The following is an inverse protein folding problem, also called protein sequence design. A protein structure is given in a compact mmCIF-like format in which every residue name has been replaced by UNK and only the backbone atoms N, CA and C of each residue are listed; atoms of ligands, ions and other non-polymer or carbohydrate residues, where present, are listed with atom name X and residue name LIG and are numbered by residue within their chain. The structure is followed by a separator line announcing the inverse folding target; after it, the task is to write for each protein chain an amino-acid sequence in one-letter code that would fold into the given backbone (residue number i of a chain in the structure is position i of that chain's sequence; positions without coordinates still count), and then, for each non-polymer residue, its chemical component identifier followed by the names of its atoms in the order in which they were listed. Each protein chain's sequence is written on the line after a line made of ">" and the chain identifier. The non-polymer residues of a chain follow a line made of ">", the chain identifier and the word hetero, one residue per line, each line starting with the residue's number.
data_IF_670856623020
#
_entry.id   IF_670856623020
#
_cell.length_a   1.000
_cell.length_b   1.000
_cell.length_c   1.000
_cell.angle_alpha   90.00
_cell.angle_beta   90.00
_cell.angle_gamma   90.00
#
_symmetry.space_group_name_H-M   'P 1'
#
loop_
_entity.id
_entity.type
_entity.pdbx_description
1 polymer ?
#
# COMPACT_ATOMS: atom_id res chain seq x y z
N UNK A 1 5.47 11.88 -1.55
CA UNK A 1 5.66 10.64 -2.05
C UNK A 1 4.77 10.02 -2.95
N UNK A 2 4.17 9.81 -4.27
CA UNK A 2 3.75 8.61 -4.67
C UNK A 2 4.20 7.35 -4.31
N UNK A 3 3.12 6.20 -4.00
CA UNK A 3 3.18 4.92 -3.55
C UNK A 3 2.78 3.70 -4.53
N UNK A 4 2.69 2.72 -4.81
CA UNK A 4 2.08 1.51 -5.94
C UNK A 4 1.20 0.86 -4.77
N UNK A 5 0.04 0.67 -4.87
CA UNK A 5 -0.77 -0.23 -3.99
C UNK A 5 -1.51 -1.02 -5.11
N UNK A 6 -1.09 -2.05 -4.45
CA UNK A 6 -1.83 -3.36 -5.54
C UNK A 6 -2.62 -4.48 -4.81
N UNK A 7 -3.75 -4.78 -5.19
CA UNK A 7 -4.64 -5.86 -4.32
C UNK A 7 -4.31 -7.39 -4.49
N UNK A 8 -4.08 -7.58 -3.24
CA UNK A 8 -3.44 -9.12 -2.83
C UNK A 8 -3.78 -9.97 -4.12
N UNK A 9 -5.21 -9.90 -4.25
CA UNK A 9 -6.03 -10.91 -5.12
C UNK A 9 -5.67 -11.05 -6.86
N UNK A 10 -5.13 -9.16 -7.15
CA UNK A 10 -4.41 -8.92 -8.01
C UNK A 10 -3.28 -9.48 -8.87
N UNK A 11 -2.47 -9.79 -7.56
CA UNK A 11 -1.33 -10.42 -7.51
C UNK A 11 -1.48 -11.76 -7.76
N UNK A 12 -2.17 -12.57 -7.40
CA UNK A 12 -2.47 -13.87 -7.52
C UNK A 12 -2.82 -14.27 -8.96
N UNK A 13 -4.07 -13.33 -9.57
CA UNK A 13 -4.54 -12.92 -10.70
C UNK A 13 -2.96 -13.35 -12.21
N UNK A 14 -2.28 -11.92 -11.38
CA UNK A 14 -1.08 -11.91 -12.28
C UNK A 14 -0.03 -13.09 -12.83
N UNK A 15 0.59 -13.55 -11.15
CA UNK A 15 0.73 -14.85 -10.90
C UNK A 15 0.42 -16.47 -11.54
N UNK A 16 -1.21 -16.25 -11.13
CA UNK A 16 -1.29 -17.24 -12.29
C UNK A 16 -1.54 -17.33 -13.58
N UNK A 17 -1.43 -16.29 -14.24
CA UNK A 17 -1.06 -15.89 -15.52
C UNK A 17 0.40 -16.06 -16.33
N UNK A 18 0.97 -15.56 -15.00
CA UNK A 18 2.59 -15.72 -15.53
C UNK A 18 3.23 -17.08 -15.29
N UNK A 19 2.48 -18.01 -14.52
CA UNK A 19 2.86 -19.44 -14.52
C UNK A 19 2.33 -20.13 -15.30
N UNK A 20 1.39 -19.70 -16.70
CA UNK A 20 0.76 -20.29 -17.60
C UNK A 20 1.99 -19.70 -18.65
N UNK A 21 2.96 -19.03 -18.67
CA UNK A 21 3.89 -18.93 -19.54
C UNK A 21 5.15 -19.81 -19.77
N UNK A 22 5.63 -19.90 -21.12
CA UNK A 22 6.47 -20.88 -21.12
C UNK A 22 8.32 -20.29 -20.58
N UNK A 23 8.08 -19.12 -20.26
CA UNK A 23 9.18 -18.12 -19.66
C UNK A 23 8.79 -16.89 -19.02
N UNK A 24 9.47 -17.06 -18.19
CA UNK A 24 8.90 -14.99 -17.70
C UNK A 24 10.37 -14.27 -17.39
N UNK A 25 10.45 -13.03 -16.99
CA UNK A 25 11.67 -12.45 -16.48
C UNK A 25 11.82 -12.59 -15.14
N UNK A 26 13.46 -12.58 -14.96
CA UNK A 26 13.70 -12.49 -13.04
C UNK A 26 12.80 -11.61 -12.23
N UNK A 27 12.75 -10.49 -12.61
CA UNK A 27 12.30 -9.74 -12.15
C UNK A 27 10.76 -9.29 -13.10
N UNK A 28 9.81 -8.89 -12.23
CA UNK A 28 8.59 -8.29 -12.75
C UNK A 28 7.41 -7.84 -11.93
N UNK A 29 7.10 -6.68 -12.35
CA UNK A 29 6.32 -5.40 -11.78
C UNK A 29 5.12 -5.66 -11.99
N UNK A 30 4.02 -5.66 -10.91
CA UNK A 30 2.52 -5.21 -11.00
C UNK A 30 2.33 -3.87 -10.62
N UNK A 31 1.61 -2.87 -11.64
CA UNK A 31 1.16 -1.65 -10.70
C UNK A 31 0.01 -1.41 -10.56
N UNK A 32 -0.48 -1.93 -9.55
CA UNK A 32 -2.70 -1.94 -9.27
C UNK A 32 -2.77 -0.43 -9.36
N UNK A 33 -2.59 0.37 -8.32
CA UNK A 33 -2.85 2.37 -8.05
C UNK A 33 -1.70 3.01 -7.56
N UNK A 34 -1.38 3.52 -8.08
CA UNK A 34 -0.32 4.73 -7.91
C UNK A 34 -0.49 5.82 -7.14
N UNK A 35 -0.71 6.30 -5.93
CA UNK A 35 -1.34 7.37 -4.95
C UNK A 35 -0.24 7.72 -3.57
N UNK A 36 -0.57 8.75 -3.48
CA UNK A 36 -0.01 9.67 -2.21
C UNK A 36 -0.69 9.19 -0.63
N UNK A 37 -0.33 9.00 0.40
CA UNK A 37 -1.03 8.47 1.87
C UNK A 37 -1.85 9.29 1.69
N UNK A 38 -1.75 10.94 1.47
CA UNK A 38 -2.86 11.90 1.47
C UNK A 38 -3.68 11.78 1.32
N UNK A 39 -3.52 10.85 -0.30
CA UNK A 39 -4.62 10.55 -1.41
C UNK A 39 -5.59 9.44 -0.72
N UNK A 40 -4.73 8.64 -0.72
CA UNK A 40 -5.76 7.34 -0.09
C UNK A 40 -6.54 7.48 1.14
N UNK A 41 -6.08 8.40 2.30
CA UNK A 41 -6.83 9.04 3.41
C UNK A 41 -7.70 9.79 2.78
N UNK A 42 -7.77 10.67 1.61
CA UNK A 42 -8.92 11.16 1.32
C UNK A 42 -9.75 10.40 0.46
N UNK A 43 -9.49 9.38 -0.14
CA UNK A 43 -10.64 8.42 -0.68
C UNK A 43 -11.32 7.81 0.30
N UNK A 44 -10.48 7.44 1.62
CA UNK A 44 -11.24 6.46 2.72
C UNK A 44 -11.99 7.67 3.45
N UNK A 45 -12.00 8.72 3.48
CA UNK A 45 -13.13 9.67 3.67
C UNK A 45 -14.13 9.74 2.84
N UNK A 46 -13.96 9.75 2.06
CA UNK A 46 -14.75 9.92 1.00
C UNK A 46 -15.51 8.68 1.00
N UNK A 47 -15.40 7.33 1.26
CA UNK A 47 -16.07 5.72 1.12
C UNK A 47 -16.59 6.18 2.81
N UNK A 48 -16.20 6.24 3.45
CA UNK A 48 -16.59 6.15 4.99
C UNK A 48 -17.50 7.27 5.40
N UNK A 49 -17.69 8.46 5.12
CA UNK A 49 -18.49 9.52 4.47
C UNK A 49 -18.46 10.26 6.21
N UNK A 50 -16.47 10.24 6.77
CA UNK A 50 -16.05 10.97 8.01
C UNK A 50 -14.92 11.05 7.72
N UNK A 51 -14.68 12.05 8.48
CA UNK A 51 -12.97 12.91 8.62
C UNK A 51 -12.28 11.87 9.72
N UNK A 52 -10.85 11.94 8.92
CA UNK A 52 -10.13 10.96 9.82
C UNK A 52 -9.30 11.84 10.35
N UNK A 53 -8.87 11.28 11.72
CA UNK A 53 -7.63 12.12 12.20
C UNK A 53 -6.54 11.91 11.96
N UNK A 54 -6.12 12.52 11.10
CA UNK A 54 -4.24 12.66 9.70
C UNK A 54 -3.90 13.58 11.04
N UNK A 55 -2.41 12.50 11.16
CA UNK A 55 -1.23 13.05 11.95
C UNK A 55 -0.23 12.72 10.76
N UNK A 56 0.84 14.23 10.53
CA UNK A 56 2.25 13.86 9.83
C UNK A 56 3.36 14.00 10.76
N UNK A 57 3.96 13.11 10.51
CA UNK A 57 5.11 12.74 11.29
C UNK A 57 6.11 12.90 10.13
N UNK A 58 7.19 13.91 10.56
CA UNK A 58 8.42 13.94 9.61
C UNK A 58 9.37 12.99 9.56
N UNK A 59 10.39 13.43 8.49
CA UNK A 59 11.74 12.21 8.46
C UNK A 59 12.44 12.11 9.24
N UNK A 60 12.87 13.52 9.95
CA UNK A 60 13.43 13.85 11.12
C UNK A 60 12.69 13.03 12.54
N UNK A 61 11.27 12.85 12.29
CA UNK A 61 10.98 12.14 13.96
C UNK A 61 11.06 10.89 13.13
N UNK A 62 10.49 10.40 12.29
CA UNK A 62 10.82 8.92 11.58
C UNK A 62 11.98 8.40 11.86
N UNK A 63 13.12 8.87 11.31
CA UNK A 63 14.52 8.84 11.73
C UNK A 63 14.95 8.47 12.97
N UNK A 64 14.57 9.26 14.65
CA UNK A 64 14.32 8.84 15.75
C UNK A 64 13.38 8.29 16.09
N UNK A 65 13.01 7.20 15.35
CA UNK A 65 11.83 6.04 16.07
C UNK A 65 10.90 6.88 16.60
N UNK A 66 10.34 8.08 16.36
CA UNK A 66 9.09 8.64 16.55
C UNK A 66 7.65 8.47 15.85
N UNK A 67 7.14 7.52 16.08
CA UNK A 67 6.04 7.72 15.30
C UNK A 67 4.65 7.70 16.04
N UNK A 68 3.93 8.20 15.30
CA UNK A 68 2.02 8.57 16.34
C UNK A 68 1.49 7.63 16.06
N UNK A 69 1.46 6.73 17.57
CA UNK A 69 0.65 5.56 17.65
C UNK A 69 -0.65 5.48 17.57
N UNK A 70 -1.13 4.38 16.71
CA UNK A 70 -2.37 4.82 16.39
C UNK A 70 -3.43 3.37 17.35
N UNK A 71 -4.45 3.47 17.67
CA UNK A 71 -5.22 3.06 18.43
C UNK A 71 -5.27 1.13 18.35
N UNK A 72 -4.95 1.20 16.88
CA UNK A 72 -4.42 0.01 16.32
C UNK A 72 -3.80 -1.17 16.79
N UNK A 73 -2.40 0.05 16.93
CA UNK A 73 -1.06 -0.69 17.62
C UNK A 73 -1.27 -1.50 18.76
N UNK A 74 -1.85 -0.96 19.77
CA UNK A 74 -2.28 -1.44 20.93
C UNK A 74 -2.39 -3.19 21.39
N UNK A 75 -3.40 -3.36 20.29
CA UNK A 75 -3.53 -5.02 19.85
C UNK A 75 -2.72 -5.74 19.66
N UNK A 76 -1.75 -4.98 18.66
CA UNK A 76 -0.45 -5.71 17.90
C UNK A 76 0.83 -5.74 18.95
N UNK A 77 0.30 -4.82 20.28
CA UNK A 77 1.79 -4.89 21.01
C UNK A 77 2.00 -5.83 21.77
N UNK A 78 0.66 -6.96 22.27
CA UNK A 78 0.35 -8.20 22.76
C UNK A 78 0.98 -8.97 22.05
N UNK A 79 0.98 -8.93 21.04
CA UNK A 79 1.59 -10.29 20.31
C UNK A 79 3.13 -9.88 19.92
N UNK A 80 3.63 -9.00 19.46
CA UNK A 80 4.90 -8.17 19.61
C UNK A 80 5.40 -7.48 19.99
N UNK A 81 6.39 -7.32 21.13
CA UNK A 81 7.56 -5.90 21.43
C UNK A 81 6.95 -4.93 20.05
N UNK A 82 6.73 -3.55 21.33
CA UNK A 82 6.08 -2.46 20.46
C UNK A 82 7.59 -2.04 20.08
N UNK A 83 8.92 -2.05 20.18
CA UNK A 83 9.74 -1.68 19.80
C UNK A 83 10.85 -2.22 18.23
N UNK A 84 10.07 -3.18 18.17
CA UNK A 84 9.87 -4.01 17.13
C UNK A 84 8.92 -3.89 15.79
N UNK A 85 7.79 -3.80 16.23
CA UNK A 85 6.61 -3.55 15.51
C UNK A 85 6.98 -1.98 14.74
N UNK A 86 7.38 -1.24 15.75
CA UNK A 86 7.45 0.47 15.72
C UNK A 86 8.97 0.21 14.47
N UNK A 87 9.66 0.05 15.11
CA UNK A 87 11.01 -0.31 14.32
C UNK A 87 11.26 -1.13 12.81
N UNK A 88 10.84 -2.21 12.78
CA UNK A 88 10.99 -2.87 11.50
C UNK A 88 9.76 -2.74 10.61
N UNK A 89 8.75 -2.55 10.59
CA UNK A 89 7.56 -2.98 9.87
C UNK A 89 7.59 -0.87 9.80
N UNK A 90 7.10 -0.15 10.49
CA UNK A 90 6.07 1.05 10.47
C UNK A 90 7.27 1.98 9.91
N UNK A 91 8.64 2.43 11.18
CA UNK A 91 9.66 2.98 10.64
C UNK A 91 9.95 3.05 8.80
N UNK A 92 10.47 1.61 8.76
CA UNK A 92 11.11 1.14 7.81
C UNK A 92 10.67 1.47 6.18
N UNK A 93 9.31 1.02 6.52
CA UNK A 93 8.17 1.15 5.46
C UNK A 93 7.71 2.58 5.00
N UNK A 94 7.59 3.65 6.01
CA UNK A 94 7.49 4.69 6.24
C UNK A 94 8.50 5.51 5.51
N UNK A 95 9.41 5.55 5.88
CA UNK A 95 10.81 6.22 5.45
C UNK A 95 11.07 5.78 3.78
N UNK A 96 11.22 4.16 3.12
CA UNK A 96 11.38 4.10 2.25
C UNK A 96 10.35 4.55 1.13
N UNK A 97 8.56 4.56 1.56
CA UNK A 97 7.52 5.33 0.72
C UNK A 97 8.43 6.73 0.90
N UNK A 98 8.75 7.68 1.87
CA UNK A 98 8.64 8.70 1.54
C UNK A 98 10.04 9.20 0.86
N UNK A 99 10.84 7.89 1.00
CA UNK A 99 12.00 7.90 0.16
C UNK A 99 12.00 7.80 -1.35
N UNK A 100 10.77 7.50 -1.53
CA UNK A 100 10.58 6.89 -3.11
C UNK A 100 10.73 5.50 -3.64
N UNK A 101 11.48 5.02 -2.74
CA UNK A 101 11.38 3.28 -3.04
C UNK A 101 10.18 2.71 -3.42
N UNK A 102 9.01 3.16 -3.02
CA UNK A 102 7.49 2.56 -3.25
C UNK A 102 6.95 3.07 -4.40
N UNK A 103 7.55 4.12 -4.76
CA UNK A 103 7.55 4.66 -6.27
C UNK A 103 7.82 4.19 -7.62
N UNK A 104 7.56 3.54 -7.81
CA UNK A 104 7.84 2.22 -9.00
C UNK A 104 7.50 2.93 -10.18
N UNK A 105 8.85 2.94 -11.48
CA UNK A 105 8.75 3.62 -12.48
C UNK A 105 9.46 2.43 -13.53
N UNK A 106 9.22 1.26 -13.15
CA UNK A 106 10.09 -0.04 -14.48
C UNK A 106 10.03 0.29 -15.75
N UNK A 107 11.08 -0.08 -16.61
CA UNK A 107 10.76 0.29 -18.27
C UNK A 107 10.05 -0.85 -18.51
N UNK A 108 9.17 -1.46 -17.84
CA UNK A 108 7.78 -2.61 -18.17
C UNK A 108 7.22 -3.15 -17.13
N UNK A 109 6.10 -3.48 -17.45
CA UNK A 109 5.16 -3.75 -16.26
C UNK A 109 4.48 -5.04 -17.05
N UNK A 110 4.51 -5.82 -15.62
CA UNK A 110 3.48 -7.10 -16.20
C UNK A 110 1.48 -6.60 -16.70
N UNK A 111 1.34 -5.41 -16.34
CA UNK A 111 -0.25 -4.74 -17.03
C UNK A 111 0.18 -4.48 -18.85
N UNK A 112 1.26 -4.15 -19.08
CA UNK A 112 1.77 -4.02 -20.44
C UNK A 112 1.85 -5.51 -20.96
N UNK A 113 2.30 -6.84 -20.43
CA UNK A 113 2.20 -7.75 -21.19
C UNK A 113 0.82 -8.39 -20.67
N UNK A 114 -0.17 -8.33 -19.68
CA UNK A 114 -1.18 -9.05 -19.67
C UNK A 114 -2.19 -7.79 -19.63
N UNK A 115 -2.26 -7.34 -20.47
CA UNK A 115 -4.09 -5.90 -20.69
C UNK A 115 -5.32 -6.46 -20.12
N UNK A 116 -5.57 -7.47 -20.16
CA UNK A 116 -6.81 -8.53 -19.61
C UNK A 116 -6.99 -8.03 -17.92
N UNK A 117 -5.69 -8.61 -17.66
CA UNK A 117 -5.77 -8.46 -16.04
C UNK A 117 -5.91 -6.94 -15.59
N UNK A 118 -6.90 -6.20 -15.29
CA UNK A 118 -7.33 -5.28 -15.07
C UNK A 118 -7.18 -5.11 -13.35
N UNK A 119 -6.05 -4.43 -12.65
CA UNK A 119 -6.48 -4.53 -11.09
C UNK A 119 -7.33 -3.88 -10.63
N UNK A 120 -8.10 -3.90 -9.53
CA UNK A 120 -9.03 -3.24 -8.92
C UNK A 120 -8.56 -2.07 -8.06
N UNK A 121 -8.82 -0.51 -8.01
CA UNK A 121 -8.46 0.56 -7.99
C UNK A 121 -8.73 0.74 -6.15
N UNK A 122 -7.45 1.42 -5.69
CA UNK A 122 -7.69 1.56 -4.38
C UNK A 122 -9.36 2.04 -3.40
N UNK A 123 -9.60 3.09 -4.50
CA UNK A 123 -10.98 3.64 -4.57
C UNK A 123 -12.56 2.75 -4.19
N UNK A 124 -12.33 1.29 -5.26
CA UNK A 124 -13.38 0.66 -5.56
C UNK A 124 -13.19 -0.53 -4.27
N UNK A 125 -11.80 -0.85 -3.98
CA UNK A 125 -11.49 -1.62 -2.80
C UNK A 125 -12.20 -0.68 -1.35
N UNK A 126 -12.03 0.24 -1.66
CA UNK A 126 -12.25 0.98 -0.06
C UNK A 126 -13.83 1.48 -0.14
N UNK A 127 -14.08 1.45 -1.21
CA UNK A 127 -16.19 1.11 -1.31
C UNK A 127 -16.62 0.33 -1.51
N UNK A 128 -15.70 -0.95 -1.42
CA UNK A 128 -16.89 -2.26 -1.44
C UNK A 128 -16.81 -2.68 0.05
N UNK A 129 -15.42 -2.25 1.25
CA UNK A 129 -15.46 -2.58 2.72
C UNK A 129 -16.25 -1.89 3.40
N UNK A 130 -15.52 -0.30 3.01
CA UNK A 130 -16.39 0.91 4.21
C UNK A 130 -17.44 1.25 3.08
N UNK A 131 -17.64 1.39 2.12
CA UNK A 131 -18.76 2.07 1.44
C UNK A 131 -20.09 1.79 2.19
N UNK A 132 -20.75 2.98 2.24
CA UNK A 132 -22.18 3.08 2.52
C UNK A 132 -23.03 1.98 1.90
N UNK A 133 -23.15 0.89 1.99
CA UNK A 133 -24.52 0.30 1.72
C UNK A 133 -25.55 1.01 1.22
N UNK A 134 -25.86 1.30 -0.15
CA UNK A 134 -27.04 1.81 -0.17
C UNK A 134 -28.25 0.72 -0.25
#
# INVERSE_FOLDING_TARGET
>A
MPVVFTHNFDVGRFDVALLGRPSWSEETVIIGNKLTFHELASLAEKAKGTKLAVVHDSVEDLEACKLTELSSHREVYKLYPKEVILHSLLFLLGLACERGQANLNPGGTLNDELPEIRPIRAREVLEKGWGKLR
#
